data_IF_440471904606
#
_entry.id   IF_440471904606
#
_cell.length_a   1.000
_cell.length_b   1.000
_cell.length_c   1.000
_cell.angle_alpha   90.00
_cell.angle_beta   90.00
_cell.angle_gamma   90.00
#
_symmetry.space_group_name_H-M   'P 1'
#
loop_
_entity.id
_entity.type
_entity.pdbx_description
1 polymer ?
#
# COMPACT_ATOMS: atom_id res chain seq x y z
N UNK A 1 23.57 6.65 19.03
CA UNK A 1 23.28 6.59 17.96
C UNK A 1 22.83 7.87 16.85
N UNK A 2 23.26 8.80 16.08
CA UNK A 2 23.37 9.71 15.49
C UNK A 2 22.57 8.50 13.88
N UNK A 3 21.30 8.56 14.38
CA UNK A 3 21.00 7.86 12.96
C UNK A 3 20.58 8.68 12.19
N UNK A 4 20.39 8.05 10.75
CA UNK A 4 19.99 8.33 9.47
C UNK A 4 18.72 8.66 9.53
N UNK A 5 17.99 9.95 9.04
CA UNK A 5 16.64 10.42 8.98
C UNK A 5 15.93 9.37 8.13
N UNK A 6 14.67 9.37 8.76
CA UNK A 6 13.81 8.28 8.36
C UNK A 6 13.60 7.94 6.74
N UNK A 7 14.63 7.94 5.61
CA UNK A 7 14.89 7.66 4.40
C UNK A 7 15.35 6.64 4.26
N UNK A 8 15.77 6.02 3.34
CA UNK A 8 16.65 4.57 2.47
C UNK A 8 16.83 4.97 1.03
N UNK A 9 18.06 4.29 0.74
CA UNK A 9 18.59 3.74 -0.13
C UNK A 9 17.77 2.63 -0.93
N UNK A 10 17.45 2.69 -1.93
CA UNK A 10 17.00 2.15 -2.67
C UNK A 10 17.62 1.28 -3.54
N UNK A 11 18.29 -0.68 -3.33
CA UNK A 11 19.62 -0.96 -4.22
C UNK A 11 18.82 -2.09 -4.57
N UNK A 12 19.02 -2.39 -6.20
CA UNK A 12 18.70 -3.70 -6.56
C UNK A 12 19.87 -4.24 -6.02
N UNK A 13 19.90 -5.94 -6.16
CA UNK A 13 20.37 -7.02 -5.86
C UNK A 13 20.28 -8.06 -7.28
N UNK A 14 21.32 -8.54 -7.48
CA UNK A 14 21.23 -9.91 -8.48
C UNK A 14 22.48 -10.96 -7.92
N UNK A 15 22.28 -12.06 -8.15
CA UNK A 15 22.88 -13.46 -7.51
C UNK A 15 24.52 -12.73 -8.70
N UNK A 16 25.46 -13.07 -8.17
CA UNK A 16 26.70 -12.60 -8.86
C UNK A 16 27.12 -11.40 -9.06
N UNK A 17 26.04 -10.81 -8.82
CA UNK A 17 26.53 -9.52 -9.53
C UNK A 17 26.90 -8.28 -8.23
N UNK A 18 28.05 -7.17 -8.46
CA UNK A 18 29.08 -6.24 -7.90
C UNK A 18 27.83 -4.97 -8.09
N UNK A 19 27.82 -4.65 -6.54
CA UNK A 19 27.27 -3.61 -5.56
C UNK A 19 28.25 -2.84 -5.07
N UNK A 20 28.40 -1.56 -5.76
CA UNK A 20 29.36 -0.21 -4.98
C UNK A 20 28.50 0.52 -4.56
N UNK A 21 28.72 1.34 -3.56
CA UNK A 21 27.69 2.13 -2.58
C UNK A 21 28.60 3.02 -1.88
N UNK A 22 28.48 4.68 -2.81
CA UNK A 22 29.39 5.30 -2.26
C UNK A 22 28.34 6.85 -2.04
N UNK A 23 28.83 7.31 -0.44
CA UNK A 23 28.41 8.37 -0.27
C UNK A 23 28.89 8.98 1.33
N UNK A 24 28.95 10.28 1.47
CA UNK A 24 30.24 10.87 2.57
C UNK A 24 29.12 11.13 3.93
N UNK A 25 27.93 11.38 3.85
CA UNK A 25 26.60 12.34 4.98
C UNK A 25 25.73 11.33 4.93
N UNK A 26 24.64 12.06 5.45
CA UNK A 26 23.32 11.48 5.65
C UNK A 26 21.77 11.16 4.82
N UNK A 27 22.74 11.81 3.50
CA UNK A 27 21.83 11.85 2.30
C UNK A 27 21.68 10.73 1.33
N UNK A 28 21.02 9.88 2.28
CA UNK A 28 21.43 8.25 1.38
C UNK A 28 20.55 8.39 0.41
N UNK A 29 19.33 9.07 -0.08
CA UNK A 29 18.80 8.71 -1.10
C UNK A 29 19.40 9.54 -2.64
N UNK A 30 20.79 10.60 -2.29
CA UNK A 30 22.26 11.16 -2.82
C UNK A 30 23.14 9.89 -3.44
N UNK A 31 22.95 9.11 -2.47
CA UNK A 31 24.31 8.27 -2.63
C UNK A 31 24.31 7.44 -3.86
N UNK A 32 25.30 7.31 -4.65
CA UNK A 32 25.86 6.74 -5.48
C UNK A 32 25.69 5.37 -5.70
N UNK A 33 25.21 4.37 -6.42
CA UNK A 33 24.52 2.71 -6.25
C UNK A 33 25.22 2.28 -7.71
N UNK A 34 26.97 1.79 -7.92
CA UNK A 34 27.31 1.20 -9.12
C UNK A 34 27.03 -0.13 -9.11
N UNK A 35 26.45 -0.62 -10.23
CA UNK A 35 26.29 -1.75 -10.18
C UNK A 35 25.83 -1.82 -11.92
N UNK A 36 25.92 -2.97 -12.27
CA UNK A 36 25.41 -3.65 -13.82
C UNK A 36 24.23 -4.10 -14.09
N UNK A 37 23.31 -4.29 -12.69
CA UNK A 37 21.75 -4.22 -12.79
C UNK A 37 21.06 -3.29 -13.46
N UNK A 38 20.01 -3.66 -14.50
CA UNK A 38 20.14 -2.41 -15.53
C UNK A 38 18.91 -1.95 -14.50
N UNK A 39 18.09 -2.44 -13.73
CA UNK A 39 17.13 -1.31 -12.74
C UNK A 39 17.87 -0.33 -11.84
N UNK A 40 19.23 -1.18 -11.43
CA UNK A 40 19.86 -0.20 -10.63
C UNK A 40 20.40 1.37 -11.71
N UNK A 41 20.85 0.94 -12.65
CA UNK A 41 21.05 1.97 -13.77
C UNK A 41 19.92 2.72 -13.91
N UNK A 42 18.56 2.44 -14.13
CA UNK A 42 17.53 3.28 -14.41
C UNK A 42 16.51 3.88 -12.99
N UNK A 43 16.83 2.85 -11.80
CA UNK A 43 16.76 4.32 -10.28
C UNK A 43 17.73 5.09 -10.29
N UNK A 44 19.27 5.01 -10.39
CA UNK A 44 19.96 6.21 -10.97
C UNK A 44 19.62 6.91 -11.52
N UNK A 45 18.78 7.11 -12.83
CA UNK A 45 18.14 8.09 -13.59
C UNK A 45 17.21 9.06 -13.30
N UNK A 46 16.13 8.10 -12.39
CA UNK A 46 15.07 8.86 -11.74
C UNK A 46 15.70 9.83 -10.65
N UNK A 47 16.57 9.27 -9.99
CA UNK A 47 17.21 10.17 -8.79
C UNK A 47 18.23 11.36 -8.78
N UNK A 48 18.92 10.94 -10.78
CA UNK A 48 19.61 11.84 -11.30
C UNK A 48 18.70 13.46 -12.14
N UNK A 49 17.37 12.63 -12.30
CA UNK A 49 16.60 14.11 -13.10
C UNK A 49 15.82 15.14 -11.68
N UNK A 50 15.95 14.86 -10.82
CA UNK A 50 15.81 15.84 -9.59
C UNK A 50 16.62 15.59 -8.31
N UNK A 51 17.66 15.70 -8.79
CA UNK A 51 18.49 15.27 -7.81
C UNK A 51 18.92 16.60 -6.37
N UNK A 52 19.17 17.99 -7.12
CA UNK A 52 19.12 19.03 -6.55
C UNK A 52 17.76 19.10 -5.65
N UNK A 53 16.94 18.60 -5.68
CA UNK A 53 15.67 18.88 -5.03
C UNK A 53 15.63 17.83 -4.10
N UNK A 54 16.24 16.47 -4.57
CA UNK A 54 16.37 15.14 -3.53
C UNK A 54 17.38 15.78 -2.52
N UNK A 55 18.71 16.58 -2.76
CA UNK A 55 19.78 16.48 -1.75
C UNK A 55 19.10 17.97 -0.74
N UNK A 56 18.28 18.78 -1.01
CA UNK A 56 17.74 19.81 -0.44
C UNK A 56 16.35 19.13 0.50
N UNK A 57 15.91 18.17 -0.10
CA UNK A 57 14.57 17.50 0.79
C UNK A 57 15.42 16.70 1.70
N UNK A 58 16.69 15.80 1.54
CA UNK A 58 17.06 15.17 2.89
C UNK A 58 17.87 16.14 3.60
N UNK A 59 18.34 17.13 3.29
CA UNK A 59 18.83 18.39 4.70
C UNK A 59 17.45 18.25 5.52
N UNK A 60 15.98 18.95 4.80
CA UNK A 60 15.10 19.47 5.48
C UNK A 60 14.58 18.09 6.56
N UNK A 61 14.98 16.65 5.70
CA UNK A 61 14.69 15.69 6.49
C UNK A 61 15.41 15.34 7.65
N UNK A 62 16.66 15.85 7.57
CA UNK A 62 17.71 15.63 8.53
C UNK A 62 17.59 16.02 9.57
N UNK A 63 16.78 17.46 9.42
CA UNK A 63 16.83 17.94 10.88
C UNK A 63 15.93 18.20 11.39
N UNK A 64 14.29 17.40 10.91
CA UNK A 64 13.01 17.02 11.06
C UNK A 64 13.46 15.99 12.16
N UNK A 65 14.32 14.80 11.85
CA UNK A 65 14.87 13.73 12.24
C UNK A 65 15.96 14.00 13.48
N UNK A 66 16.92 15.17 13.34
CA UNK A 66 17.25 15.69 14.85
C UNK A 66 16.49 16.51 16.38
N UNK A 67 15.04 16.87 15.53
CA UNK A 67 14.09 17.71 16.34
C UNK A 67 13.41 16.59 16.89
N UNK A 68 13.14 15.37 16.11
CA UNK A 68 12.35 14.06 16.36
C UNK A 68 12.92 13.72 17.64
N UNK A 69 14.20 13.19 17.24
CA UNK A 69 15.17 13.17 18.66
C UNK A 69 15.53 13.47 19.48
N UNK A 70 15.99 14.66 19.40
CA UNK A 70 15.73 16.18 20.79
C UNK A 70 15.05 16.10 21.36
N UNK A 71 13.79 15.99 20.92
CA UNK A 71 12.57 15.88 21.87
C UNK A 71 12.46 14.59 22.46
N UNK A 72 12.44 13.91 21.67
CA UNK A 72 11.94 12.26 22.41
C UNK A 72 13.09 11.57 22.81
N UNK A 73 14.69 11.86 23.25
CA UNK A 73 15.56 11.41 23.42
C UNK A 73 16.16 12.30 24.15
N UNK A 74 16.83 13.44 24.13
CA UNK A 74 17.62 14.39 24.95
C UNK A 74 16.44 15.15 25.60
N UNK A 75 15.30 15.51 25.48
CA UNK A 75 14.61 16.02 26.13
C UNK A 75 12.90 15.27 26.53
N UNK A 76 13.36 14.01 26.28
CA UNK A 76 11.89 13.47 26.72
C UNK A 76 11.27 14.14 28.27
N UNK A 77 10.20 14.13 27.90
CA UNK A 77 8.86 14.42 28.86
C UNK A 77 8.89 15.86 29.24
N UNK A 78 9.86 16.99 29.02
CA UNK A 78 9.78 18.36 28.82
C UNK A 78 8.80 18.67 28.00
N UNK A 79 7.84 19.45 28.33
CA UNK A 79 5.90 19.47 27.26
C UNK A 79 6.65 20.86 26.83
N UNK A 80 7.50 21.63 27.17
CA UNK A 80 7.66 23.19 26.66
C UNK A 80 8.80 22.99 25.47
N UNK A 81 9.48 22.15 25.68
CA UNK A 81 10.32 22.05 24.99
C UNK A 81 10.12 20.94 23.48
N UNK A 82 8.79 19.59 23.32
CA UNK A 82 8.16 19.31 22.64
C UNK A 82 6.48 19.85 22.18
N UNK A 83 6.43 21.15 22.56
CA UNK A 83 5.72 22.02 22.03
C UNK A 83 6.51 22.99 20.80
N UNK A 84 7.90 23.45 20.96
CA UNK A 84 8.67 23.97 20.29
C UNK A 84 9.21 23.19 19.25
N UNK A 85 9.82 22.42 19.54
CA UNK A 85 9.91 21.05 18.71
C UNK A 85 8.65 20.36 17.28
N UNK A 86 7.72 20.67 18.31
CA UNK A 86 5.96 20.27 17.02
C UNK A 86 6.41 21.64 15.66
N UNK A 87 6.34 22.42 16.24
CA UNK A 87 6.56 24.69 16.32
C UNK A 87 7.44 24.40 14.50
N UNK A 88 8.94 23.22 14.94
CA UNK A 88 9.59 23.74 13.87
C UNK A 88 9.58 22.82 13.22
N UNK A 89 9.13 21.33 13.44
CA UNK A 89 8.93 20.05 12.27
C UNK A 89 7.62 20.86 11.60
N UNK A 90 6.84 21.25 11.66
CA UNK A 90 5.74 22.32 11.15
C UNK A 90 6.26 23.18 9.99
N UNK A 91 7.22 24.02 10.93
CA UNK A 91 7.85 24.71 9.55
C UNK A 91 8.53 23.91 8.45
N UNK A 92 9.37 23.01 9.29
CA UNK A 92 9.94 22.17 7.78
C UNK A 92 9.28 21.43 7.02
N UNK A 93 8.03 20.90 7.39
CA UNK A 93 7.43 20.04 6.91
C UNK A 93 6.27 20.84 5.66
N UNK A 94 6.29 22.38 5.92
CA UNK A 94 5.98 23.01 5.01
C UNK A 94 6.61 23.36 3.77
N UNK A 95 7.93 23.25 4.24
CA UNK A 95 8.98 23.52 2.58
C UNK A 95 9.23 21.88 2.36
N UNK A 96 8.79 21.14 2.70
CA UNK A 96 9.31 19.88 2.27
C UNK A 96 7.91 19.07 1.29
N UNK A 97 6.68 19.83 1.39
CA UNK A 97 5.95 19.26 0.38
C UNK A 97 6.16 19.80 -0.39
N UNK A 98 6.45 21.20 -0.91
CA UNK A 98 6.63 21.48 -2.82
C UNK A 98 7.82 20.83 -3.09
N UNK A 99 8.78 20.32 -2.06
CA UNK A 99 10.37 20.03 -3.03
C UNK A 99 10.03 18.53 -3.62
N UNK A 100 8.79 18.11 -2.57
CA UNK A 100 8.30 16.87 -3.21
C UNK A 100 7.70 17.01 -4.38
N UNK A 101 6.76 17.26 -4.19
CA UNK A 101 6.41 17.66 -5.58
C UNK A 101 6.72 17.86 -6.62
N UNK A 102 8.04 19.05 -6.78
CA UNK A 102 8.64 19.17 -7.53
C UNK A 102 9.20 18.08 -8.06
N UNK A 103 10.10 17.08 -7.16
CA UNK A 103 10.38 15.69 -7.39
C UNK A 103 9.75 14.96 -8.59
N UNK A 104 8.62 14.91 -7.83
CA UNK A 104 7.29 13.90 -8.53
C UNK A 104 7.38 14.56 -9.89
N UNK A 105 7.25 15.80 -9.95
CA UNK A 105 7.12 16.41 -11.22
C UNK A 105 8.12 15.98 -12.21
N UNK A 106 9.17 16.16 -12.11
CA UNK A 106 10.57 15.79 -12.76
C UNK A 106 10.68 14.24 -13.13
N UNK A 107 10.29 13.82 -12.30
CA UNK A 107 10.18 12.00 -12.66
C UNK A 107 9.23 12.06 -13.15
N UNK A 108 7.97 12.10 -13.30
CA UNK A 108 6.79 12.16 -14.02
C UNK A 108 7.15 12.33 -15.34
N UNK A 109 8.14 13.82 -15.55
CA UNK A 109 8.37 14.32 -17.19
C UNK A 109 9.43 13.09 -17.84
N UNK A 110 10.50 12.76 -17.18
CA UNK A 110 11.27 11.57 -17.06
C UNK A 110 10.57 10.54 -17.93
N UNK A 111 9.46 10.09 -17.06
CA UNK A 111 8.69 8.87 -17.45
C UNK A 111 8.00 8.92 -18.92
N UNK A 112 7.85 10.19 -18.95
CA UNK A 112 7.31 10.28 -20.34
C UNK A 112 8.34 9.65 -22.09
N UNK A 113 9.40 9.99 -21.65
CA UNK A 113 10.28 9.29 -22.67
C UNK A 113 10.87 7.98 -22.21
N UNK A 114 10.82 7.68 -20.50
CA UNK A 114 11.61 6.81 -20.39
C UNK A 114 10.95 5.51 -20.75
N UNK A 115 11.69 4.02 -21.31
CA UNK A 115 11.38 2.93 -21.41
C UNK A 115 10.33 2.34 -20.07
N UNK A 116 9.48 1.49 -20.69
CA UNK A 116 8.80 1.30 -19.63
C UNK A 116 9.23 -0.17 -18.95
N UNK A 117 10.05 -0.12 -17.65
CA UNK A 117 10.29 -1.30 -17.33
C UNK A 117 9.60 -1.67 -15.92
N UNK A 118 10.58 -2.62 -14.98
CA UNK A 118 10.37 -2.91 -13.84
C UNK A 118 9.90 -1.11 -12.77
N UNK A 119 11.40 -0.91 -12.85
CA UNK A 119 11.49 0.37 -12.32
C UNK A 119 10.17 1.24 -12.45
N UNK A 120 10.05 1.84 -13.70
CA UNK A 120 8.77 2.78 -14.25
C UNK A 120 8.11 2.03 -13.91
N UNK A 121 7.98 0.85 -13.73
CA UNK A 121 6.21 0.32 -13.20
C UNK A 121 6.15 0.49 -11.75
N UNK A 122 6.83 0.55 -10.90
CA UNK A 122 7.06 0.34 -9.60
C UNK A 122 6.52 2.03 -9.42
N UNK A 123 7.32 2.91 -9.77
CA UNK A 123 7.46 4.24 -9.60
C UNK A 123 5.57 4.81 -10.30
N UNK A 124 5.16 4.12 -11.31
CA UNK A 124 3.69 4.41 -11.54
C UNK A 124 2.69 4.03 -10.87
N UNK A 125 3.71 2.73 -9.76
CA UNK A 125 2.27 2.04 -8.48
C UNK A 125 2.40 3.31 -7.23
N UNK A 126 3.72 3.81 -7.03
CA UNK A 126 3.64 4.65 -6.39
C UNK A 126 3.13 5.93 -6.56
N UNK A 127 2.80 6.49 -7.59
CA UNK A 127 1.98 7.84 -7.75
C UNK A 127 0.72 7.77 -8.14
N UNK A 128 0.37 6.19 -8.52
CA UNK A 128 -1.00 5.77 -8.46
C UNK A 128 -1.46 5.76 -7.00
N UNK A 129 -0.54 5.28 -6.30
CA UNK A 129 -1.55 4.96 -4.49
C UNK A 129 -1.48 6.33 -3.82
N UNK A 130 -0.56 7.20 -4.45
CA UNK A 130 -0.92 9.02 -3.73
C UNK A 130 -1.61 9.31 -4.43
N UNK A 131 -2.56 9.36 -5.32
CA UNK A 131 -3.44 10.38 -6.50
C UNK A 131 -4.57 10.16 -5.50
N UNK A 132 -4.61 9.66 -4.22
CA UNK A 132 -6.06 10.08 -3.16
C UNK A 132 -5.62 11.10 -2.17
N UNK A 133 -4.40 11.63 -2.24
CA UNK A 133 -4.07 12.71 -1.55
C UNK A 133 -3.41 14.15 -2.34
N UNK A 134 -4.76 14.54 -2.94
CA UNK A 134 -4.99 15.82 -4.02
C UNK A 134 -4.06 17.02 -3.48
N UNK A 135 -3.41 17.00 -2.38
CA UNK A 135 -2.65 17.88 -1.82
C UNK A 135 -1.57 18.01 -1.86
N UNK A 136 -1.11 16.32 -1.95
CA UNK A 136 0.34 16.25 -1.88
C UNK A 136 0.77 15.50 -3.11
N UNK A 137 0.30 15.19 -3.95
CA UNK A 137 0.03 14.69 -5.37
C UNK A 137 -0.76 15.31 -6.05
N UNK A 138 -0.63 16.87 -6.88
CA UNK A 138 -1.79 17.18 -7.65
C UNK A 138 -1.36 16.85 -9.33
N UNK A 139 -0.71 15.48 -9.41
CA UNK A 139 -0.42 15.22 -10.79
C UNK A 139 -1.23 13.87 -11.55
N UNK A 140 -2.34 14.29 -10.77
CA UNK A 140 -3.55 12.78 -11.45
C UNK A 140 -3.42 13.06 -13.05
N UNK A 141 -3.71 13.80 -13.93
CA UNK A 141 -3.44 13.51 -14.73
C UNK A 141 -2.49 13.05 -15.99
N UNK A 142 -1.12 13.63 -15.28
CA UNK A 142 0.14 13.08 -15.96
C UNK A 142 0.18 11.39 -15.47
N UNK A 143 -0.23 11.31 -14.40
CA UNK A 143 -0.44 9.45 -14.05
C UNK A 143 -1.32 8.84 -14.91
N UNK A 144 -2.50 9.34 -15.07
CA UNK A 144 -3.36 8.89 -15.90
C UNK A 144 -2.90 8.60 -17.30
N UNK A 145 -1.80 9.63 -17.83
CA UNK A 145 -1.48 9.40 -19.34
C UNK A 145 -0.63 8.65 -19.27
N UNK A 146 0.65 8.19 -18.02
CA UNK A 146 1.51 7.05 -18.31
C UNK A 146 1.00 5.91 -18.30
N UNK A 147 -0.56 5.88 -17.70
CA UNK A 147 -0.80 4.68 -17.44
C UNK A 147 -1.39 4.20 -19.09
N UNK A 148 -1.85 5.05 -19.55
CA UNK A 148 -2.53 5.14 -21.06
C UNK A 148 -1.05 4.54 -21.85
N UNK A 149 0.06 4.79 -21.65
CA UNK A 149 1.40 4.45 -22.35
C UNK A 149 1.50 2.69 -22.18
N UNK A 150 1.33 2.21 -20.80
CA UNK A 150 1.47 0.92 -20.51
C UNK A 150 1.40 -0.14 -21.50
N UNK A 151 1.48 -1.17 -21.63
CA UNK A 151 1.08 -2.21 -22.83
C UNK A 151 0.24 -3.11 -22.26
N UNK A 152 -1.01 -3.84 -22.37
CA UNK A 152 -1.69 -4.36 -21.79
C UNK A 152 -2.03 -5.02 -21.38
N UNK A 153 0.17 -6.48 -21.31
CA UNK A 153 0.24 -7.29 -20.85
C UNK A 153 0.62 -7.00 -19.17
N UNK A 154 0.99 -5.67 -19.58
CA UNK A 154 1.48 -5.28 -17.88
C UNK A 154 0.62 -4.57 -17.40
N UNK A 155 -0.51 -3.81 -18.07
CA UNK A 155 -2.05 -4.02 -17.20
C UNK A 155 -2.30 -5.14 -16.30
N UNK A 156 -2.46 -6.31 -17.09
CA UNK A 156 -2.92 -7.85 -16.12
C UNK A 156 -1.60 -8.21 -15.44
N UNK A 157 -0.79 -7.73 -14.96
CA UNK A 157 -0.20 -8.04 -14.01
C UNK A 157 -0.57 -7.62 -12.68
N UNK A 158 -0.24 -8.04 -11.62
CA UNK A 158 -0.76 -8.07 -10.10
C UNK A 158 -0.27 -6.15 -9.81
N UNK A 159 0.78 -5.72 -10.44
CA UNK A 159 0.90 -4.06 -10.25
C UNK A 159 -0.13 -3.35 -10.88
N UNK A 160 -0.08 -4.11 -12.73
CA UNK A 160 -0.70 -3.61 -13.36
C UNK A 160 -2.18 -3.21 -13.04
N UNK A 161 -2.39 -4.31 -12.47
CA UNK A 161 -4.49 -3.93 -11.91
C UNK A 161 -4.28 -3.42 -10.71
N UNK A 162 -3.37 -3.36 -9.89
CA UNK A 162 -3.13 -2.22 -8.69
C UNK A 162 -3.45 -0.99 -9.06
N UNK A 163 -2.47 -0.74 -10.15
CA UNK A 163 -1.94 0.89 -10.55
C UNK A 163 -4.04 1.04 -11.01
N UNK A 164 -4.31 -0.02 -11.59
CA UNK A 164 -5.62 0.28 -12.49
C UNK A 164 -6.71 0.32 -11.65
N UNK A 165 -6.80 -0.31 -10.16
CA UNK A 165 -7.36 0.38 -9.66
C UNK A 165 -7.51 1.54 -8.60
N UNK A 166 -6.27 1.98 -8.53
CA UNK A 166 -6.20 3.37 -7.80
C UNK A 166 -6.51 4.54 -8.73
N UNK A 167 -5.93 4.41 -10.01
CA UNK A 167 -6.82 5.13 -11.61
C UNK A 167 -8.08 5.24 -11.33
N UNK A 168 -8.71 4.20 -11.50
CA UNK A 168 -10.08 3.93 -11.77
C UNK A 168 -10.82 2.81 -10.53
N UNK A 169 -11.55 3.69 -9.26
CA UNK A 169 -11.39 2.87 -8.34
C UNK A 169 -12.67 2.16 -8.29
N UNK A 170 -12.87 1.17 -8.12
CA UNK A 170 -14.16 0.32 -8.62
C UNK A 170 -15.12 1.09 -7.61
N UNK A 171 -16.55 1.21 -7.88
CA UNK A 171 -17.76 2.10 -7.57
C UNK A 171 -17.65 0.88 -6.43
N UNK A 172 -18.09 1.88 -5.19
CA UNK A 172 -17.93 1.54 -3.63
C UNK A 172 -19.56 1.75 -3.54
N UNK A 173 -19.76 0.31 -2.81
CA UNK A 173 -21.09 0.24 -1.71
C UNK A 173 -21.10 1.01 -0.68
N UNK A 174 -22.44 1.62 -0.65
CA UNK A 174 -22.42 2.34 0.52
C UNK A 174 -23.52 1.85 1.68
N UNK A 175 -24.35 2.50 2.49
CA UNK A 175 -25.05 1.19 3.42
C UNK A 175 -26.59 1.39 2.55
N UNK A 176 -27.00 0.67 2.08
CA UNK A 176 -28.50 0.32 1.59
C UNK A 176 -27.92 0.21 0.08
N UNK A 177 -27.06 -0.14 -0.59
CA UNK A 177 -26.68 -0.46 -1.75
C UNK A 177 -26.74 -1.82 -2.28
N UNK A 178 -26.95 -2.19 -3.53
CA UNK A 178 -26.66 -3.87 -4.21
C UNK A 178 -25.56 -3.92 -3.20
N UNK A 179 -25.36 -5.31 -2.84
CA UNK A 179 -24.02 -6.11 -2.80
C UNK A 179 -23.22 -6.05 -3.69
N UNK A 180 -21.51 -5.59 -3.91
CA UNK A 180 -20.85 -5.61 -5.07
C UNK A 180 -19.85 -7.22 -4.83
N UNK A 181 -20.51 -7.93 -5.94
CA UNK A 181 -19.75 -9.13 -6.10
C UNK A 181 -18.65 -9.15 -6.32
N UNK A 182 -17.90 -10.55 -6.52
CA UNK A 182 -16.24 -10.37 -6.94
C UNK A 182 -15.71 -12.26 -6.89
N UNK A 183 -14.79 -12.51 -7.40
CA UNK A 183 -14.18 -13.93 -7.90
C UNK A 183 -13.23 -13.87 -6.40
N UNK A 184 -13.86 -14.42 -5.46
CA UNK A 184 -12.98 -15.18 -4.59
C UNK A 184 -12.79 -16.70 -4.29
N UNK A 185 -11.66 -17.50 -4.03
CA UNK A 185 -11.35 -18.62 -4.33
C UNK A 185 -11.66 -19.15 -2.72
N UNK A 186 -11.90 -20.50 -2.75
CA UNK A 186 -11.43 -21.16 -1.20
C UNK A 186 -10.59 -22.01 -1.32
N UNK A 187 -10.22 -22.26 -0.08
CA UNK A 187 -9.10 -23.32 0.36
C UNK A 187 -8.23 -24.55 -1.05
N UNK A 188 -9.62 -24.90 -1.26
CA UNK A 188 -9.82 -25.97 -2.66
C UNK A 188 -9.40 -25.44 -4.09
N UNK A 189 -9.19 -23.68 -4.00
CA UNK A 189 -9.12 -23.09 -4.73
C UNK A 189 -9.95 -23.01 -6.01
N UNK A 190 -11.63 -23.31 -5.84
CA UNK A 190 -12.25 -23.50 -6.49
C UNK A 190 -13.27 -22.28 -6.29
N UNK A 191 -13.98 -21.64 -7.74
CA UNK A 191 -14.14 -20.38 -7.71
C UNK A 191 -15.53 -20.17 -6.88
N UNK A 192 -15.60 -19.21 -6.33
CA UNK A 192 -16.72 -18.41 -5.13
C UNK A 192 -17.20 -17.20 -5.67
N UNK A 193 -18.78 -17.10 -5.36
CA UNK A 193 -18.76 -15.70 -5.62
C UNK A 193 -19.94 -15.43 -4.16
N UNK A 194 -19.90 -14.14 -3.85
CA UNK A 194 -20.63 -14.14 -2.72
C UNK A 194 -22.39 -13.97 -3.01
N UNK A 195 -22.66 -14.30 -3.90
CA UNK A 195 -23.90 -14.35 -4.96
C UNK A 195 -24.89 -15.40 -4.59
N UNK A 196 -23.70 -16.84 -4.60
CA UNK A 196 -24.03 -18.14 -3.65
C UNK A 196 -25.33 -17.97 -2.62
N UNK A 197 -24.98 -16.81 -1.83
CA UNK A 197 -25.70 -17.31 -0.77
C UNK A 197 -27.16 -15.93 -0.98
N UNK A 198 -27.14 -15.76 -2.06
CA UNK A 198 -28.39 -14.37 -2.65
C UNK A 198 -29.67 -15.49 -1.82
N UNK A 199 -30.16 -14.29 -1.34
CA UNK A 199 -31.79 -14.96 -0.06
C UNK A 199 -31.29 -14.88 1.11
N UNK A 200 -30.30 -15.06 1.81
CA UNK A 200 -30.04 -14.64 3.30
C UNK A 200 -29.12 -14.08 3.61
N UNK A 201 -29.18 -13.57 4.88
CA UNK A 201 -28.19 -12.72 5.86
C UNK A 201 -26.79 -13.06 5.19
N UNK A 202 -25.75 -12.34 4.98
CA UNK A 202 -24.67 -12.89 4.31
C UNK A 202 -23.29 -11.68 5.51
N UNK A 203 -22.62 -12.53 6.17
CA UNK A 203 -21.61 -11.60 6.99
C UNK A 203 -20.05 -11.55 6.12
N UNK A 204 -19.99 -10.70 5.89
CA UNK A 204 -18.53 -10.59 5.17
C UNK A 204 -17.59 -10.05 6.40
N UNK A 205 -16.52 -10.99 6.74
CA UNK A 205 -15.52 -10.70 7.43
C UNK A 205 -14.04 -10.68 6.85
N UNK A 206 -13.43 -9.17 6.88
CA UNK A 206 -11.91 -9.15 6.15
C UNK A 206 -11.48 -9.54 7.07
N UNK A 207 -10.01 -10.17 7.16
CA UNK A 207 -8.91 -10.32 7.91
C UNK A 207 -7.74 -10.83 7.66
N UNK A 208 -6.99 -11.26 8.52
CA UNK A 208 -5.70 -11.15 7.87
C UNK A 208 -4.93 -12.60 8.93
N UNK A 209 -4.13 -13.53 9.01
CA UNK A 209 -3.48 -14.13 10.30
C UNK A 209 -2.35 -13.12 10.65
N UNK A 210 -1.87 -12.32 10.11
CA UNK A 210 -1.08 -11.21 10.81
C UNK A 210 -2.19 -9.87 12.05
N UNK A 211 -3.27 -9.86 11.69
CA UNK A 211 -3.84 -9.40 12.04
C UNK A 211 -4.09 -9.37 13.57
N UNK A 212 -3.84 -8.84 15.05
CA UNK A 212 -3.72 -9.74 15.76
C UNK A 212 -5.25 -9.57 17.03
N UNK A 213 -5.96 -8.16 16.53
CA UNK A 213 -7.59 -7.87 16.83
C UNK A 213 -8.35 -9.21 16.16
N UNK A 214 -7.69 -9.89 14.81
CA UNK A 214 -9.27 -10.66 13.80
C UNK A 214 -8.27 -11.92 14.25
N UNK A 215 -7.56 -12.30 14.62
CA UNK A 215 -7.07 -13.72 15.10
C UNK A 215 -7.94 -14.11 16.66
N UNK A 216 -7.52 -12.80 17.45
CA UNK A 216 -8.23 -12.53 18.80
C UNK A 216 -10.15 -12.93 18.66
N UNK A 217 -10.35 -12.08 17.53
CA UNK A 217 -11.86 -12.56 17.00
C UNK A 217 -12.47 -13.90 16.73
N UNK A 218 -11.82 -14.68 16.19
CA UNK A 218 -12.07 -15.86 15.31
C UNK A 218 -13.22 -16.82 16.80
N UNK A 219 -12.83 -17.21 17.94
CA UNK A 219 -13.86 -17.96 18.58
C UNK A 219 -15.07 -17.14 18.84
N UNK A 220 -15.23 -15.52 18.62
CA UNK A 220 -16.51 -14.90 19.06
C UNK A 220 -17.22 -14.91 17.65
N UNK A 221 -16.61 -15.07 16.18
CA UNK A 221 -17.01 -15.42 14.88
C UNK A 221 -17.66 -16.83 14.58
N UNK A 222 -17.19 -17.88 15.41
CA UNK A 222 -17.12 -19.33 15.26
C UNK A 222 -18.76 -19.25 15.93
N UNK A 223 -18.75 -18.70 17.26
CA UNK A 223 -19.95 -18.51 17.85
C UNK A 223 -21.11 -17.88 17.06
N UNK A 224 -20.70 -17.04 16.61
CA UNK A 224 -22.03 -16.32 15.24
C UNK A 224 -21.77 -17.37 14.02
N UNK A 225 -21.24 -18.05 13.51
CA UNK A 225 -21.57 -19.00 12.89
C UNK A 225 -22.87 -20.13 12.91
N UNK A 226 -22.42 -20.42 14.14
CA UNK A 226 -23.03 -21.31 15.11
C UNK A 226 -24.57 -21.06 15.22
N UNK A 227 -24.58 -19.86 15.92
CA UNK A 227 -25.69 -19.05 16.40
C UNK A 227 -26.75 -18.90 15.38
N UNK A 228 -26.05 -18.28 13.89
CA UNK A 228 -27.16 -18.10 13.25
C UNK A 228 -27.06 -18.87 12.08
N UNK A 229 -26.46 -20.22 11.65
CA UNK A 229 -26.22 -20.29 10.34
C UNK A 229 -27.70 -21.21 9.55
N UNK A 230 -28.50 -20.92 10.32
CA UNK A 230 -29.93 -21.28 9.74
C UNK A 230 -30.67 -19.60 8.79
N UNK A 231 -29.92 -18.98 9.31
CA UNK A 231 -30.14 -17.70 8.46
C UNK A 231 -29.43 -16.55 7.84
N UNK A 232 -27.84 -17.09 8.68
CA UNK A 232 -26.92 -16.19 8.11
C UNK A 232 -26.00 -16.93 7.31
N UNK A 233 -25.21 -16.43 6.75
CA UNK A 233 -23.66 -16.94 6.40
C UNK A 233 -22.81 -16.12 6.52
N UNK A 234 -21.87 -16.49 7.21
CA UNK A 234 -20.29 -15.77 7.15
C UNK A 234 -19.46 -16.16 6.13
N UNK A 235 -18.93 -15.23 5.86
CA UNK A 235 -18.10 -15.47 4.37
C UNK A 235 -16.57 -14.67 5.32
N UNK A 236 -15.15 -15.44 5.15
CA UNK A 236 -14.67 -14.94 5.90
C UNK A 236 -13.37 -14.65 4.63
N UNK A 237 -13.00 -13.31 4.36
CA UNK A 237 -12.04 -12.76 3.26
C UNK A 237 -10.86 -12.52 3.47
N UNK A 238 -10.34 -13.16 3.01
CA UNK A 238 -8.46 -13.21 3.99
C UNK A 238 -7.86 -12.22 2.88
N UNK A 239 -7.16 -11.14 3.28
CA UNK A 239 -6.05 -10.33 2.86
C UNK A 239 -4.81 -11.14 2.92
N UNK A 240 -4.26 -12.37 2.97
CA UNK A 240 -3.20 -13.29 3.54
C UNK A 240 -2.37 -13.52 1.78
N UNK A 241 -1.24 -13.67 1.50
CA UNK A 241 -1.23 -14.32 0.35
C UNK A 241 -1.14 -15.64 0.52
N UNK A 242 -1.80 -16.54 -0.75
CA UNK A 242 -2.51 -17.89 -0.73
C UNK A 242 -1.91 -18.82 0.42
N UNK A 243 -0.60 -19.13 -0.11
CA UNK A 243 0.47 -20.26 0.54
C UNK A 243 -0.06 -19.88 2.33
N UNK A 244 0.22 -18.62 2.94
CA UNK A 244 0.19 -18.60 4.37
C UNK A 244 -1.14 -18.23 4.82
N UNK A 245 -2.05 -17.74 4.23
CA UNK A 245 -3.74 -17.79 4.44
C UNK A 245 -3.84 -19.50 4.54
N UNK A 246 -4.00 -20.32 3.58
CA UNK A 246 -4.33 -22.21 3.28
C UNK A 246 -3.60 -22.76 4.89
N UNK A 247 -2.16 -22.41 4.59
CA UNK A 247 -1.20 -22.84 6.03
C UNK A 247 -2.11 -22.70 7.15
N UNK A 248 -2.59 -21.28 7.61
CA UNK A 248 -3.26 -20.93 8.56
C UNK A 248 -4.38 -21.58 8.68
N UNK A 249 -5.42 -21.58 7.84
CA UNK A 249 -6.38 -21.98 8.14
C UNK A 249 -6.99 -23.33 8.04
N UNK A 250 -5.63 -24.45 8.00
CA UNK A 250 -5.45 -25.52 8.04
C UNK A 250 -4.84 -25.71 9.31
N UNK A 251 -3.51 -25.08 9.84
CA UNK A 251 -3.19 -25.33 10.69
C UNK A 251 -3.81 -24.92 12.50
N UNK A 252 -4.73 -24.02 11.93
CA UNK A 252 -6.04 -23.60 13.21
C UNK A 252 -6.70 -24.15 12.89
N UNK A 253 -7.52 -25.22 11.70
CA UNK A 253 -8.31 -25.75 11.91
C UNK A 253 -9.80 -25.32 11.27
N UNK A 254 -9.99 -23.82 10.81
CA UNK A 254 -10.76 -22.99 10.94
C UNK A 254 -12.10 -23.16 10.13
N UNK A 255 -13.52 -23.55 10.05
CA UNK A 255 -14.12 -24.24 9.66
C UNK A 255 -14.96 -22.72 8.57
N UNK A 256 -16.37 -23.28 8.05
CA UNK A 256 -17.20 -22.50 7.25
C UNK A 256 -16.07 -21.96 6.09
N UNK A 257 -17.12 -20.48 5.45
CA UNK A 257 -16.66 -20.05 3.88
C UNK A 257 -15.22 -19.56 3.98
N UNK A 258 -14.06 -19.98 4.11
CA UNK A 258 -13.17 -19.36 4.32
C UNK A 258 -12.17 -18.96 2.72
N UNK A 259 -12.49 -17.75 2.60
CA UNK A 259 -12.19 -17.58 1.05
C UNK A 259 -11.09 -16.47 0.89
N UNK A 260 -10.40 -16.12 -0.43
CA UNK A 260 -9.51 -14.54 -1.20
C UNK A 260 -9.38 -14.81 -2.04
N UNK A 261 -9.53 -13.31 -2.31
CA UNK A 261 -9.54 -12.96 -3.86
C UNK A 261 -8.10 -12.83 -4.21
N UNK A 262 -7.04 -13.47 -3.64
CA UNK A 262 -5.98 -13.75 -4.67
C UNK A 262 -5.08 -12.73 -4.97
N UNK A 263 -5.78 -11.64 -4.69
CA UNK A 263 -5.58 -10.12 -5.50
C UNK A 263 -4.12 -9.41 -4.19
N UNK A 264 -3.08 -8.67 -4.66
CA UNK A 264 -2.65 -8.31 -3.54
C UNK A 264 -2.69 -6.61 -3.65
N UNK A 265 -2.50 -6.07 -2.73
CA UNK A 265 -2.74 -4.57 -2.50
C UNK A 265 -4.53 -4.58 -2.31
N UNK A 266 -4.85 -2.99 -2.07
CA UNK A 266 -6.19 -2.44 -1.62
C UNK A 266 -7.23 -2.54 -2.91
N UNK A 267 -7.24 -3.75 -3.76
CA UNK A 267 -7.80 -3.67 -5.16
C UNK A 267 -9.27 -4.31 -4.81
N UNK A 268 -10.33 -4.49 -5.48
CA UNK A 268 -11.48 -6.16 -5.20
C UNK A 268 -12.52 -5.48 -4.38
N UNK A 269 -12.73 -6.19 -3.57
CA UNK A 269 -14.38 -6.50 -2.72
C UNK A 269 -13.64 -5.48 -1.61
N UNK A 270 -12.16 -5.62 -1.27
CA UNK A 270 -11.90 -4.56 -0.12
C UNK A 270 -12.01 -3.06 -0.03
N UNK A 271 -11.47 -2.80 -1.48
CA UNK A 271 -11.95 -1.46 -1.93
C UNK A 271 -13.50 -1.20 -2.00
N UNK A 272 -13.81 -1.87 -2.75
CA UNK A 272 -15.56 -1.95 -3.03
C UNK A 272 -16.28 -2.01 -1.63
N UNK A 273 -16.15 -2.12 -0.79
CA UNK A 273 -16.82 -1.94 0.48
C UNK A 273 -16.11 -1.70 1.55
N UNK A 274 -15.20 -0.08 1.16
CA UNK A 274 -14.67 0.38 1.77
C UNK A 274 -13.87 0.24 3.00
N UNK A 275 -13.07 -1.34 3.34
CA UNK A 275 -12.41 -1.19 4.15
C UNK A 275 -11.23 -0.78 4.52
N UNK A 276 -11.28 -0.13 5.39
CA UNK A 276 -10.40 0.88 6.20
C UNK A 276 -8.92 0.32 7.04
N UNK A 277 -8.72 -0.68 7.20
CA UNK A 277 -8.89 -1.78 8.22
C UNK A 277 -9.13 -2.57 9.13
N UNK A 278 -8.91 -3.47 9.56
CA UNK A 278 -8.87 -5.09 9.48
C UNK A 278 -9.10 -5.20 11.10
N UNK A 279 -10.04 -5.77 11.87
CA UNK A 279 -10.76 -6.54 11.56
C UNK A 279 -12.12 -5.33 10.80
N UNK A 280 -12.92 -6.08 9.54
CA UNK A 280 -14.13 -5.23 8.94
C UNK A 280 -14.90 -6.05 8.82
N UNK A 281 -16.25 -5.67 9.35
CA UNK A 281 -17.13 -6.73 9.16
C UNK A 281 -18.41 -5.55 8.41
N UNK A 282 -19.23 -6.40 6.96
CA UNK A 282 -20.25 -6.06 6.20
C UNK A 282 -21.32 -7.15 6.25
N UNK A 283 -22.47 -6.30 6.72
CA UNK A 283 -23.75 -7.26 7.03
C UNK A 283 -24.43 -6.94 5.24
N UNK A 284 -25.04 -8.03 4.53
CA UNK A 284 -25.74 -7.95 3.70
C UNK A 284 -27.25 -8.46 4.03
N UNK A 285 -28.15 -7.94 3.49
CA UNK A 285 -29.68 -8.06 3.91
C UNK A 285 -30.12 -9.33 2.70
N UNK A 286 -30.56 -10.26 2.97
CA UNK A 286 -31.49 -10.97 1.94
C UNK A 286 -31.98 -10.39 0.46
N UNK A 287 -32.18 -9.18 0.82
CA UNK A 287 -32.33 -8.01 -0.77
C UNK A 287 -31.15 -8.05 -1.48
N UNK A 288 -30.33 -8.53 -0.89
CA UNK A 288 -28.84 -8.13 -1.69
C UNK A 288 -28.35 -6.70 -1.36
N UNK A 289 -28.81 -6.17 0.12
CA UNK A 289 -28.46 -4.93 0.48
C UNK A 289 -27.85 -4.70 1.71
#
# INVERSE_FOLDING_TARGET
NKGFPGTWLEVWIAPGEYIEIKGEDKLLKTWEVVSDIPEQAEENRFTACAMAQQKELMQHLAAEYDWQRMMFIDHAGDQEFEKKGWAKIDSIRKLTTPLRQEIWKKELEYMKEAPISKVWIDKLLLYASMMKYETVMPYKEEVKSLYARMPETEKQTDAGQEITAYIYPPSVAGIGDMMVDGELYDVNDSLRHISEFAGRFILLDFWSSGCGPCVESIPEMEKVIDTYKDRMTVISISEDPKARWKEYVKTKGMGGNQWNELRRGRTGLAVSYQVKGIPHYVLIAPSGK
#
